data_IF_003085621715
#
_entry.id   IF_003085621715
#
_cell.length_a   1.000
_cell.length_b   1.000
_cell.length_c   1.000
_cell.angle_alpha   90.00
_cell.angle_beta   90.00
_cell.angle_gamma   90.00
#
_symmetry.space_group_name_H-M   'P 1'
#
loop_
_entity.id
_entity.type
_entity.pdbx_description
1 polymer ?
#
# COMPACT_ATOMS: atom_id res chain seq x y z
N UNK A 1 2.43 3.80 -1.90
CA UNK A 1 2.00 4.71 -2.46
C UNK A 1 3.16 5.98 -2.80
N UNK A 2 4.24 5.97 -2.16
CA UNK A 2 5.20 6.88 -2.96
C UNK A 2 5.10 6.68 -4.42
N UNK A 3 5.52 5.31 -4.41
CA UNK A 3 6.23 5.25 -6.46
C UNK A 3 4.56 5.61 -7.16
N UNK A 4 3.64 5.10 -6.10
CA UNK A 4 2.55 4.80 -7.38
C UNK A 4 1.72 6.11 -7.18
N UNK A 5 1.62 6.80 -6.74
CA UNK A 5 1.25 8.18 -6.71
C UNK A 5 2.02 8.93 -7.57
N UNK A 6 3.47 9.02 -7.69
CA UNK A 6 4.06 10.12 -8.16
C UNK A 6 4.05 10.02 -9.14
N UNK A 7 4.55 8.62 -9.87
CA UNK A 7 4.42 7.87 -11.07
C UNK A 7 2.58 8.04 -12.10
N UNK A 8 1.93 7.82 -11.05
CA UNK A 8 0.50 7.98 -11.96
C UNK A 8 0.02 9.41 -11.73
N UNK A 9 0.42 10.55 -11.00
CA UNK A 9 0.42 11.73 -11.60
C UNK A 9 1.21 12.08 -12.49
N UNK A 10 2.18 12.07 -12.71
CA UNK A 10 3.13 12.34 -13.78
C UNK A 10 2.43 11.61 -14.97
N UNK A 11 2.10 10.45 -15.29
CA UNK A 11 1.05 9.79 -16.26
C UNK A 11 -0.10 10.16 -16.94
N UNK A 12 -0.58 11.07 -15.54
CA UNK A 12 -2.03 11.58 -15.80
C UNK A 12 -1.49 12.78 -16.40
N UNK A 13 -0.33 13.50 -15.72
CA UNK A 13 -0.18 14.85 -16.55
C UNK A 13 0.34 15.06 -17.44
N UNK A 14 0.74 13.63 -18.18
CA UNK A 14 0.92 13.51 -19.65
C UNK A 14 0.46 12.66 -20.55
N UNK A 15 -0.85 13.12 -20.11
CA UNK A 15 -1.90 11.89 -21.11
C UNK A 15 -1.59 10.01 -21.43
N UNK A 16 -0.33 10.28 -20.83
CA UNK A 16 -0.21 8.86 -21.18
C UNK A 16 -0.95 7.56 -20.55
N UNK A 17 -1.90 6.71 -21.15
CA UNK A 17 -2.40 5.80 -20.84
C UNK A 17 -0.87 4.30 -20.04
N UNK A 18 -0.81 4.22 -19.00
CA UNK A 18 -0.04 3.15 -18.88
C UNK A 18 -0.93 1.22 -19.23
N UNK A 19 0.10 0.79 -19.41
CA UNK A 19 -0.21 -0.75 -19.74
C UNK A 19 -1.05 -1.42 -18.32
N UNK A 20 -1.68 -2.47 -18.48
CA UNK A 20 -1.27 -3.10 -16.90
C UNK A 20 -0.81 -3.48 -16.20
N UNK A 21 0.31 -3.81 -16.65
CA UNK A 21 1.62 -4.06 -16.10
C UNK A 21 2.51 -2.73 -15.86
N UNK A 22 2.15 -1.53 -16.33
CA UNK A 22 2.68 -0.64 -15.75
C UNK A 22 2.12 0.52 -14.55
N UNK A 23 0.76 0.29 -14.30
CA UNK A 23 0.52 0.21 -12.97
C UNK A 23 0.36 -0.40 -11.97
N UNK A 24 -0.17 -1.71 -12.49
CA UNK A 24 -0.02 -2.46 -11.22
C UNK A 24 1.22 -3.07 -10.75
N UNK A 25 2.66 -2.98 -11.49
CA UNK A 25 3.71 -3.39 -10.71
C UNK A 25 4.16 -2.36 -9.88
N UNK A 26 3.45 -1.05 -9.55
CA UNK A 26 3.73 -0.35 -8.82
C UNK A 26 2.80 -0.32 -7.88
N UNK A 27 1.97 -0.81 -7.70
CA UNK A 27 1.23 -1.79 -6.46
C UNK A 27 2.03 -2.51 -6.21
N UNK A 28 2.42 -3.75 -7.05
CA UNK A 28 3.49 -5.00 -6.45
C UNK A 28 4.97 -4.24 -5.62
N UNK A 29 5.58 -3.11 -5.96
CA UNK A 29 6.51 -2.66 -5.38
C UNK A 29 6.15 -2.23 -3.95
N UNK A 30 5.05 -1.37 -4.25
CA UNK A 30 4.65 -0.47 -2.69
C UNK A 30 4.06 -2.12 -2.03
N UNK A 31 3.58 -3.37 -2.45
CA UNK A 31 3.36 -4.02 -1.37
C UNK A 31 4.68 -5.12 -1.26
N UNK A 32 5.77 -5.00 -1.72
CA UNK A 32 7.43 -5.40 -1.33
C UNK A 32 7.72 -4.31 -0.30
N UNK A 33 7.40 -3.07 -0.21
CA UNK A 33 7.76 -2.07 0.51
C UNK A 33 7.21 -2.45 2.05
N UNK A 34 6.35 -2.69 1.84
CA UNK A 34 5.37 -2.98 3.10
C UNK A 34 5.56 -4.32 3.68
N UNK A 35 6.01 -5.20 3.09
CA UNK A 35 6.04 -6.87 3.39
C UNK A 35 7.59 -6.36 3.98
N UNK A 36 8.66 -5.27 3.64
CA UNK A 36 10.18 -5.04 3.83
C UNK A 36 10.25 -4.37 5.49
N UNK A 37 9.17 -3.15 5.50
CA UNK A 37 8.63 -2.59 6.45
C UNK A 37 7.98 -3.68 7.95
N UNK A 38 7.36 -4.22 7.84
CA UNK A 38 6.80 -5.54 8.68
C UNK A 38 7.96 -5.90 9.16
N UNK A 39 9.38 -6.60 7.88
CA UNK A 39 10.11 -7.98 8.52
C UNK A 39 10.97 -6.61 9.77
N UNK A 40 11.06 -5.71 9.47
CA UNK A 40 12.09 -4.83 10.18
C UNK A 40 11.11 -4.38 11.30
N UNK A 41 10.11 -3.98 11.34
CA UNK A 41 8.67 -3.51 12.70
C UNK A 41 9.07 -5.27 13.44
N UNK A 42 8.94 -6.43 13.11
CA UNK A 42 8.84 -7.66 13.57
C UNK A 42 9.68 -8.01 14.30
N UNK A 43 11.14 -7.91 14.51
CA UNK A 43 11.83 -7.84 15.32
C UNK A 43 11.71 -6.96 17.08
N UNK A 44 11.79 -6.37 17.07
CA UNK A 44 11.46 -5.27 18.24
C UNK A 44 10.23 -5.83 18.49
N UNK A 45 8.95 -5.79 17.95
CA UNK A 45 7.66 -6.28 18.30
C UNK A 45 7.88 -7.42 18.97
N UNK A 46 8.26 -8.08 18.05
CA UNK A 46 9.00 -10.10 18.81
C UNK A 46 9.63 -9.81 20.52
N UNK A 47 10.60 -9.15 20.28
CA UNK A 47 11.70 -8.64 21.77
C UNK A 47 10.61 -8.53 22.67
N UNK A 48 9.42 -7.07 22.47
CA UNK A 48 8.41 -6.76 23.35
C UNK A 48 7.61 -7.79 24.05
N UNK A 49 7.02 -8.71 22.75
CA UNK A 49 6.10 -9.34 22.99
C UNK A 49 6.20 -10.65 24.30
N UNK A 50 7.67 -10.78 24.11
CA UNK A 50 8.13 -11.74 24.95
C UNK A 50 8.42 -11.55 26.09
N UNK A 51 8.57 -10.31 26.21
CA UNK A 51 9.09 -9.41 27.70
C UNK A 51 7.94 -8.96 28.31
N UNK A 52 6.72 -9.06 27.83
CA UNK A 52 5.38 -8.60 28.83
C UNK A 52 4.30 -9.53 28.64
N UNK A 53 4.11 -10.32 28.07
CA UNK A 53 3.52 -11.66 28.15
C UNK A 53 2.05 -11.20 27.70
N UNK A 54 1.63 -10.29 26.66
CA UNK A 54 0.39 -8.78 27.06
C UNK A 54 -0.98 -10.50 26.65
N UNK A 55 -2.15 -9.84 27.31
CA UNK A 55 -3.36 -10.69 27.10
C UNK A 55 -3.72 -10.75 25.68
N UNK A 56 -4.25 -12.00 25.47
CA UNK A 56 -4.52 -12.49 23.96
C UNK A 56 -5.30 -11.14 23.32
N UNK A 57 -6.20 -10.43 23.72
CA UNK A 57 -6.81 -9.38 23.95
C UNK A 57 -6.03 -8.62 22.90
N UNK A 58 -5.34 -8.09 23.33
CA UNK A 58 -4.18 -7.12 23.17
C UNK A 58 -3.34 -6.99 22.20
N UNK A 59 -2.60 -8.26 22.66
CA UNK A 59 -2.03 -9.19 21.02
C UNK A 59 -2.47 -8.62 19.84
N UNK A 60 -3.44 -9.08 20.19
CA UNK A 60 -4.90 -9.04 18.34
C UNK A 60 -4.76 -7.53 18.18
N UNK A 61 -5.58 -6.60 18.76
CA UNK A 61 -5.52 -5.43 19.08
C UNK A 61 -3.85 -4.80 18.51
N UNK A 62 -3.12 -5.11 19.07
CA UNK A 62 -1.99 -4.30 18.24
C UNK A 62 -1.15 -4.82 17.47
N UNK A 63 -1.50 -6.03 17.11
CA UNK A 63 -1.43 -7.03 15.46
C UNK A 63 -1.70 -5.77 14.72
N UNK A 64 -3.20 -5.85 14.82
CA UNK A 64 -4.36 -5.17 13.83
C UNK A 64 -3.81 -4.17 13.68
N UNK A 65 -3.41 -2.87 14.75
CA UNK A 65 -3.65 -1.58 14.52
C UNK A 65 -2.12 -1.30 13.81
N UNK A 66 -1.02 -2.12 14.29
CA UNK A 66 0.08 -1.54 13.83
C UNK A 66 0.63 -2.24 12.48
N UNK A 67 0.28 -3.20 12.36
CA UNK A 67 0.85 -4.01 11.25
C UNK A 67 -1.03 -3.88 10.10
N UNK A 68 -1.47 -4.40 10.65
CA UNK A 68 -2.55 -4.72 9.37
C UNK A 68 -3.55 -3.50 9.35
N UNK A 69 -3.84 -2.67 9.80
CA UNK A 69 -4.62 -1.52 9.32
C UNK A 69 -3.37 -0.46 8.39
N UNK A 70 -2.58 -0.69 8.61
CA UNK A 70 -1.54 0.31 7.93
C UNK A 70 -0.96 -0.08 7.04
N UNK A 71 -0.76 -1.28 6.53
CA UNK A 71 -0.17 -2.04 5.79
C UNK A 71 -1.75 -1.94 4.23
N UNK A 72 -3.01 -2.21 5.05
CA UNK A 72 -4.47 -2.54 3.93
C UNK A 72 -4.51 -0.98 3.41
N UNK A 73 -4.64 0.32 4.15
CA UNK A 73 -4.57 1.65 4.28
C UNK A 73 -3.53 1.91 2.76
N UNK A 74 -2.50 1.37 3.14
CA UNK A 74 -1.15 1.55 2.35
C UNK A 74 -1.23 1.20 0.71
N UNK A 75 -1.95 -0.17 1.09
CA UNK A 75 -2.05 -0.88 -0.48
C UNK A 75 -3.52 -0.52 -0.98
N UNK A 76 -4.33 -0.33 0.07
CA UNK A 76 -5.80 0.48 -1.04
C UNK A 76 -5.71 1.23 -1.85
N UNK A 77 -4.96 2.39 -0.92
CA UNK A 77 -4.50 4.02 -1.54
C UNK A 77 -3.42 3.42 -3.23
N UNK A 78 -2.58 2.46 -3.23
CA UNK A 78 -1.82 2.48 -4.30
C UNK A 78 -2.83 1.40 -5.41
N UNK A 79 -3.67 0.59 -4.68
CA UNK A 79 -4.87 0.17 -6.10
C UNK A 79 -5.36 1.63 -6.47
N UNK A 80 -6.04 2.36 -5.69
CA UNK A 80 -7.18 3.04 -5.93
C UNK A 80 -5.89 3.82 -7.21
N UNK A 81 -4.89 3.95 -7.08
CA UNK A 81 -3.83 5.47 -8.10
C UNK A 81 -3.79 4.52 -9.68
N UNK A 82 -3.48 3.05 -9.32
CA UNK A 82 -3.06 2.72 -10.23
C UNK A 82 -4.73 2.09 -11.25
N UNK A 83 -5.78 2.22 -10.16
CA UNK A 83 -6.83 1.88 -11.31
C UNK A 83 -7.26 3.40 -11.98
N UNK A 84 -7.16 4.40 -11.12
CA UNK A 84 -7.52 5.89 -11.76
C UNK A 84 -5.96 6.34 -12.41
N UNK A 85 -5.31 5.97 -12.58
CA UNK A 85 -4.05 6.42 -13.70
C UNK A 85 -4.18 5.56 -14.74
N UNK A 86 -5.38 4.85 -15.20
CA UNK A 86 -5.94 3.36 -16.38
C UNK A 86 -7.48 3.96 -16.68
N UNK A 87 -8.06 5.01 -16.10
CA UNK A 87 -9.18 5.34 -16.16
C UNK A 87 -9.44 6.15 -17.03
N UNK A 88 -10.42 6.45 -18.13
CA UNK A 88 -10.08 7.30 -19.51
C UNK A 88 -11.46 8.29 -18.98
N UNK A 89 -11.31 9.28 -19.09
CA UNK A 89 -12.49 10.21 -19.17
C UNK A 89 -13.36 9.86 -20.42
N UNK A 90 -14.55 9.28 -20.34
CA UNK A 90 -15.48 8.94 -21.38
C UNK A 90 -15.68 11.00 -21.84
N UNK A 91 -15.09 11.61 -22.78
CA UNK A 91 -15.25 12.68 -23.10
C UNK A 91 -16.70 12.63 -23.48
N UNK A 92 -18.05 13.51 -22.81
CA UNK A 92 -18.98 13.64 -22.86
C UNK A 92 -19.01 14.99 -23.50
N UNK A 93 -18.52 14.73 -25.18
CA UNK A 93 -18.83 15.36 -25.91
C UNK A 93 -19.55 14.67 -27.23
N UNK A 94 -20.93 14.60 -27.22
CA UNK A 94 -22.04 14.21 -28.29
C UNK A 94 -22.88 15.43 -28.42
#
# INVERSE_FOLDING_TARGET
MLLSRSIAKRRIAAGVRPSFVGAWGLVLADLLSVVLAVLIAWGPFAAWFRANEPAVGLTIALIVVLFFIPSQVFLILSALWAAKSRWIEKNTDA
#
